data_IF_933933752578
#
_entry.id   IF_933933752578
#
_cell.length_a   1.000
_cell.length_b   1.000
_cell.length_c   1.000
_cell.angle_alpha   90.00
_cell.angle_beta   90.00
_cell.angle_gamma   90.00
#
_symmetry.space_group_name_H-M   'P 1'
#
loop_
_entity.id
_entity.type
_entity.pdbx_description
1 polymer ?
#
# COMPACT_ATOMS: atom_id res chain seq x y z
N UNK A 1 -47.20 0.84 6.41
CA UNK A 1 -46.98 1.35 5.13
C UNK A 1 -45.44 0.55 4.75
N UNK A 2 -46.00 0.03 3.41
CA UNK A 2 -44.63 -0.95 3.02
C UNK A 2 -43.48 0.44 2.45
N UNK A 3 -42.48 0.15 2.77
CA UNK A 3 -41.44 1.35 2.26
C UNK A 3 -40.97 0.66 1.02
N UNK A 4 -41.08 1.45 -0.10
CA UNK A 4 -40.91 1.02 -1.07
C UNK A 4 -39.55 1.73 -1.44
N UNK A 5 -38.62 0.40 -0.96
CA UNK A 5 -37.05 0.40 -1.45
C UNK A 5 -36.81 0.82 -2.64
N UNK A 6 -35.57 1.64 -2.53
CA UNK A 6 -35.27 2.25 -3.21
C UNK A 6 -33.82 1.68 -4.28
N UNK A 7 -34.28 1.09 -4.76
CA UNK A 7 -33.11 -0.34 -5.39
C UNK A 7 -32.14 0.47 -6.01
N UNK A 8 -32.15 1.15 -6.41
CA UNK A 8 -30.91 2.09 -7.53
C UNK A 8 -30.22 2.41 -6.14
N UNK A 9 -30.96 3.32 -5.33
CA UNK A 9 -29.50 3.58 -3.93
C UNK A 9 -28.71 2.86 -3.23
N UNK A 10 -29.50 1.49 -3.39
CA UNK A 10 -29.05 0.57 -1.98
C UNK A 10 -27.70 0.08 -3.31
N UNK A 11 -27.95 -0.40 -4.83
CA UNK A 11 -27.24 -1.12 -5.41
C UNK A 11 -25.74 -0.36 -5.57
N UNK A 12 -26.01 1.14 -5.20
CA UNK A 12 -24.84 1.83 -5.14
C UNK A 12 -23.97 2.06 -3.43
N UNK A 13 -24.52 1.73 -2.69
CA UNK A 13 -24.28 1.42 -1.36
C UNK A 13 -23.06 -0.05 -1.36
N UNK A 14 -23.84 -0.74 -2.35
CA UNK A 14 -23.35 -2.34 -2.97
C UNK A 14 -21.90 -1.73 -3.34
N UNK A 15 -21.87 -1.50 -4.74
CA UNK A 15 -20.76 -1.46 -4.98
C UNK A 15 -19.59 -0.45 -4.15
N UNK A 16 -20.41 0.68 -3.39
CA UNK A 16 -19.23 1.64 -2.28
C UNK A 16 -18.34 0.35 -1.51
N UNK A 17 -18.94 -0.64 -1.06
CA UNK A 17 -18.43 -1.40 -0.52
C UNK A 17 -17.18 -2.31 -0.84
N UNK A 18 -17.44 -2.26 -2.15
CA UNK A 18 -15.78 -2.68 -2.79
C UNK A 18 -15.28 -1.62 -3.05
N UNK A 19 -14.64 -0.54 -2.59
CA UNK A 19 -14.37 0.54 -3.09
C UNK A 19 -13.28 0.66 -1.95
N UNK A 20 -11.62 0.14 -2.23
CA UNK A 20 -10.11 0.34 -1.82
C UNK A 20 -9.52 1.31 -1.99
N UNK A 21 -9.39 2.50 -1.24
CA UNK A 21 -8.49 3.43 -1.05
C UNK A 21 -6.81 2.62 -0.65
N UNK A 22 -6.17 3.03 -1.41
CA UNK A 22 -4.82 3.11 -0.98
C UNK A 22 -4.41 4.55 -0.24
N UNK A 23 -3.50 4.40 0.76
CA UNK A 23 -2.50 5.61 0.95
C UNK A 23 -1.09 4.92 0.52
N UNK A 24 -0.84 6.29 0.03
CA UNK A 24 1.03 6.31 -0.02
C UNK A 24 1.30 7.04 0.68
N UNK A 25 1.17 7.69 1.82
CA UNK A 25 1.68 8.44 2.91
C UNK A 25 2.90 8.52 3.17
N UNK A 26 3.76 7.30 3.60
CA UNK A 26 4.66 6.63 3.29
C UNK A 26 5.90 7.04 2.67
N UNK A 27 5.38 7.75 1.27
CA UNK A 27 6.53 8.42 0.44
C UNK A 27 6.69 9.31 0.69
N UNK A 28 6.01 10.43 1.74
CA UNK A 28 6.39 12.01 2.08
C UNK A 28 7.06 11.86 3.11
N UNK A 29 7.38 10.90 3.89
CA UNK A 29 8.41 10.70 5.31
C UNK A 29 9.62 9.68 4.72
N UNK A 30 9.51 9.03 3.31
CA UNK A 30 10.16 8.11 3.15
C UNK A 30 11.85 8.16 3.64
N UNK A 31 12.41 9.33 3.11
CA UNK A 31 13.99 9.08 3.58
C UNK A 31 14.15 9.88 5.20
N UNK A 32 13.44 10.50 5.51
CA UNK A 32 13.35 10.98 7.77
C UNK A 32 13.38 9.54 8.19
N UNK A 33 11.80 9.26 7.55
CA UNK A 33 11.44 7.38 8.71
C UNK A 33 12.73 6.72 8.30
N UNK A 34 13.41 6.21 7.12
CA UNK A 34 14.40 5.69 7.21
C UNK A 34 16.00 6.24 8.08
N UNK A 35 16.48 7.42 8.06
CA UNK A 35 17.33 8.34 8.53
C UNK A 35 17.37 7.53 9.81
N UNK A 36 15.92 7.63 10.47
CA UNK A 36 15.48 7.08 11.93
C UNK A 36 15.74 5.80 11.98
N UNK A 37 15.55 4.81 11.29
CA UNK A 37 15.49 3.83 11.23
C UNK A 37 17.49 2.95 11.50
N UNK A 38 17.81 3.72 10.62
CA UNK A 38 19.50 3.69 10.52
C UNK A 38 20.07 4.26 11.57
N UNK A 39 19.83 5.05 12.48
CA UNK A 39 20.57 6.10 13.67
C UNK A 39 21.05 5.13 14.44
N UNK A 40 22.33 4.55 14.69
CA UNK A 40 23.00 4.05 15.64
C UNK A 40 22.75 2.66 15.16
N UNK A 41 22.41 2.28 14.09
CA UNK A 41 22.76 0.63 13.64
C UNK A 41 23.34 0.07 13.21
N UNK A 42 24.09 -1.00 13.65
CA UNK A 42 25.37 -1.32 13.81
C UNK A 42 25.10 -2.66 12.77
N UNK A 43 25.94 -2.83 11.37
CA UNK A 43 25.55 -3.68 10.57
C UNK A 43 24.76 -3.45 9.38
N UNK A 44 23.85 -4.09 8.44
CA UNK A 44 23.21 -3.62 7.18
C UNK A 44 22.51 -2.89 6.92
N UNK A 45 22.60 -1.09 6.87
CA UNK A 45 21.33 -0.71 6.65
C UNK A 45 20.01 -0.80 6.51
N UNK A 46 18.83 -0.65 6.55
CA UNK A 46 17.73 -0.49 6.06
C UNK A 46 17.66 0.31 4.65
N UNK A 47 16.76 -0.81 3.80
CA UNK A 47 16.71 0.15 2.78
C UNK A 47 15.06 0.77 2.53
N UNK A 48 14.34 0.49 3.37
CA UNK A 48 13.27 0.61 3.31
C UNK A 48 12.47 1.32 3.87
N UNK A 49 11.29 2.32 4.66
CA UNK A 49 10.81 2.33 5.55
C UNK A 49 9.53 1.36 5.96
N UNK A 50 9.51 1.46 7.51
CA UNK A 50 8.74 0.63 8.01
C UNK A 50 7.18 1.06 7.63
N UNK A 51 6.62 1.59 7.65
CA UNK A 51 5.59 2.35 6.95
C UNK A 51 5.31 1.48 6.09
N UNK A 52 6.31 1.98 4.85
CA UNK A 52 6.51 1.23 3.27
C UNK A 52 6.18 -0.30 3.69
N UNK A 53 7.35 -1.12 4.86
CA UNK A 53 6.76 -2.49 4.89
C UNK A 53 5.31 -2.93 5.55
N UNK A 54 4.76 -1.99 6.07
CA UNK A 54 3.76 -2.49 6.76
C UNK A 54 2.42 -2.41 5.77
N UNK A 55 2.61 -1.28 4.87
CA UNK A 55 1.27 -1.65 3.32
C UNK A 55 1.82 -2.76 2.42
N UNK A 56 3.34 -3.05 2.36
CA UNK A 56 3.08 -4.47 1.60
C UNK A 56 2.68 -5.37 2.67
N UNK A 57 2.77 -5.47 3.66
CA UNK A 57 2.32 -6.64 4.57
C UNK A 57 0.71 -6.81 4.50
N UNK A 58 0.15 -5.58 4.37
CA UNK A 58 -1.28 -5.46 4.31
C UNK A 58 -1.94 -5.97 3.06
N UNK A 59 -1.08 -5.56 1.68
CA UNK A 59 -1.50 -5.97 0.41
C UNK A 59 -0.96 -7.69 0.37
N UNK A 60 -0.01 -7.82 1.04
CA UNK A 60 0.30 -9.53 1.11
C UNK A 60 -0.90 -10.26 1.45
N UNK A 61 -1.21 -9.97 2.88
CA UNK A 61 -2.38 -10.88 3.56
C UNK A 61 -3.88 -10.59 2.96
N UNK A 62 -3.56 -9.46 2.08
CA UNK A 62 -5.17 -9.33 1.89
C UNK A 62 -5.55 -9.58 0.43
N UNK A 63 -4.26 -9.31 -0.81
CA UNK A 63 -5.02 -10.04 -2.25
C UNK A 63 -3.51 -10.41 -3.01
N UNK A 64 -2.50 -10.50 -2.48
CA UNK A 64 -1.52 -11.00 -3.47
C UNK A 64 0.19 -11.42 -2.75
N UNK A 65 0.53 -12.60 -3.33
CA UNK A 65 1.51 -13.48 -3.04
C UNK A 65 2.95 -12.78 -2.73
N UNK A 66 3.70 -12.79 -2.26
CA UNK A 66 4.77 -12.11 -1.99
C UNK A 66 5.63 -12.06 -3.40
N UNK A 67 5.87 -12.83 -4.11
CA UNK A 67 6.38 -13.06 -6.07
C UNK A 67 5.64 -11.77 -6.82
N UNK A 68 4.46 -11.89 -6.56
CA UNK A 68 3.48 -10.76 -7.31
C UNK A 68 3.49 -9.58 -6.77
N UNK A 69 3.93 -9.09 -5.06
CA UNK A 69 4.45 -7.58 -5.02
C UNK A 69 5.04 -7.30 -5.79
N UNK A 70 6.52 -8.09 -6.20
CA UNK A 70 7.13 -7.29 -7.39
C UNK A 70 7.03 -6.66 -8.41
N UNK A 71 6.53 -7.27 -8.79
CA UNK A 71 5.23 -6.95 -10.41
C UNK A 71 4.42 -5.66 -9.97
N UNK A 72 3.83 -5.62 -8.89
CA UNK A 72 2.67 -5.13 -8.62
C UNK A 72 3.78 -3.25 -8.44
N UNK A 73 4.97 -3.73 -7.29
CA UNK A 73 5.44 -2.51 -6.93
C UNK A 73 6.37 -1.99 -8.57
N UNK A 74 7.01 -2.97 -9.17
CA UNK A 74 7.43 -2.28 -10.57
C UNK A 74 6.10 -1.55 -11.43
N UNK A 75 5.18 -1.89 -11.70
CA UNK A 75 4.08 -0.89 -11.99
C UNK A 75 3.76 -0.11 -11.86
N UNK A 76 2.99 -0.22 -10.58
CA UNK A 76 3.41 1.30 -9.18
C UNK A 76 4.12 2.16 -9.80
N UNK A 77 5.49 1.75 -10.04
CA UNK A 77 6.70 3.02 -9.58
C UNK A 77 6.51 3.59 -11.41
N UNK A 78 6.23 2.92 -12.18
CA UNK A 78 5.85 4.25 -13.63
C UNK A 78 5.51 4.82 -12.85
N UNK A 79 4.28 5.11 -12.24
CA UNK A 79 3.28 6.44 -12.25
C UNK A 79 3.84 6.47 -10.92
N UNK A 80 4.86 6.62 -10.28
CA UNK A 80 5.00 7.31 -8.90
C UNK A 80 6.44 7.18 -8.78
N UNK A 81 7.23 8.04 -9.39
CA UNK A 81 8.42 8.42 -9.56
C UNK A 81 9.46 7.96 -7.89
N UNK A 82 8.41 8.54 -7.25
CA UNK A 82 9.54 8.63 -6.00
C UNK A 82 9.44 7.29 -5.15
N UNK A 83 8.82 5.92 -5.92
CA UNK A 83 8.62 5.05 -5.36
C UNK A 83 9.51 3.99 -5.56
N UNK A 84 10.59 3.19 -4.77
CA UNK A 84 11.37 2.52 -5.02
C UNK A 84 10.90 1.17 -4.84
N UNK A 85 11.10 0.06 -6.26
CA UNK A 85 10.63 -1.10 -5.89
C UNK A 85 11.77 -1.98 -4.95
N UNK A 86 11.04 -2.66 -4.36
CA UNK A 86 11.51 -3.94 -3.44
C UNK A 86 11.76 -4.73 -4.16
N UNK A 87 12.55 -5.59 -4.55
CA UNK A 87 12.63 -6.62 -5.57
C UNK A 87 13.33 -7.32 -4.39
N UNK A 88 13.45 -9.19 -5.18
CA UNK A 88 13.89 -10.12 -4.22
C UNK A 88 15.44 -10.41 -4.75
N UNK A 89 16.00 -9.64 -5.42
CA UNK A 89 17.52 -9.73 -5.89
C UNK A 89 18.71 -9.41 -5.14
#
# INVERSE_FOLDING_TARGET
MQKKRNWKEYNEKLVRRGELYISLDFLENWDEELNRMNEGKVGRPFRFPQTFMHFLAFLHVAFLPLRQMEGFLRKLSEYIPKLKVADYS
#
